data_IF_282095256363
#
_entry.id   IF_282095256363
#
_cell.length_a   1.000
_cell.length_b   1.000
_cell.length_c   1.000
_cell.angle_alpha   90.00
_cell.angle_beta   90.00
_cell.angle_gamma   90.00
#
_symmetry.space_group_name_H-M   'P 1'
#
loop_
_entity.id
_entity.type
_entity.pdbx_description
1 polymer ?
#
# COMPACT_ATOMS: atom_id res chain seq x y z
N UNK A 1 -8.96 5.52 21.68
CA UNK A 1 -9.34 6.52 20.63
C UNK A 1 -8.00 6.15 19.57
N UNK A 2 -8.34 5.03 19.37
CA UNK A 2 -7.16 4.05 18.21
C UNK A 2 -7.34 4.06 16.98
N UNK A 3 -8.83 4.15 16.41
CA UNK A 3 -9.35 3.48 15.46
C UNK A 3 -8.92 4.87 14.18
N UNK A 4 -8.95 5.79 14.64
CA UNK A 4 -8.32 7.26 13.65
C UNK A 4 -6.52 6.95 13.39
N UNK A 5 -5.96 6.45 13.80
CA UNK A 5 -4.81 6.04 13.21
C UNK A 5 -4.87 4.72 12.51
N UNK A 6 -5.62 3.24 12.83
CA UNK A 6 -5.50 2.44 12.45
C UNK A 6 -6.48 2.84 10.73
N UNK A 7 -7.83 3.42 11.11
CA UNK A 7 -8.39 3.91 9.26
C UNK A 7 -7.50 5.16 8.43
N UNK A 8 -6.69 5.81 8.90
CA UNK A 8 -5.29 6.14 8.30
C UNK A 8 -4.66 5.70 8.18
N UNK A 9 -4.04 4.40 8.24
CA UNK A 9 -3.20 3.62 7.59
C UNK A 9 -3.78 2.66 6.64
N UNK A 10 -5.37 1.85 6.77
CA UNK A 10 -5.75 1.36 5.96
C UNK A 10 -6.00 2.07 4.76
N UNK A 11 -6.60 3.49 4.98
CA UNK A 11 -6.43 4.20 3.57
C UNK A 11 -5.13 4.71 2.72
N UNK A 12 -4.11 4.61 3.53
CA UNK A 12 -3.24 4.64 2.49
C UNK A 12 -2.69 3.45 2.08
N UNK A 13 -3.05 2.12 2.74
CA UNK A 13 -2.54 0.57 2.13
C UNK A 13 -3.36 0.37 1.08
N UNK A 14 -5.03 0.91 1.14
CA UNK A 14 -5.92 0.79 -0.05
C UNK A 14 -5.66 1.77 -0.96
N UNK A 15 -5.00 2.93 -0.87
CA UNK A 15 -4.55 4.15 -1.93
C UNK A 15 -2.98 3.25 -2.85
N UNK A 16 -2.36 2.37 -1.51
CA UNK A 16 -1.08 1.58 -2.18
C UNK A 16 -1.40 0.30 -3.48
N UNK A 17 -2.77 -0.15 -2.65
CA UNK A 17 -3.19 -1.11 -4.03
C UNK A 17 -3.79 -0.91 -5.04
N UNK A 18 -4.30 0.06 -5.03
CA UNK A 18 -5.00 0.73 -6.51
C UNK A 18 -4.07 0.93 -7.62
N UNK A 19 -3.18 1.87 -6.60
CA UNK A 19 -1.61 2.09 -7.82
C UNK A 19 -0.93 0.64 -8.07
N UNK A 20 -0.53 -0.34 -7.40
CA UNK A 20 -0.13 -1.22 -7.68
C UNK A 20 -1.01 -2.21 -8.81
N UNK A 21 -2.20 -2.23 -8.93
CA UNK A 21 -2.91 -2.41 -9.86
C UNK A 21 -3.59 -1.93 -11.32
N UNK A 22 -3.16 -0.73 -11.12
CA UNK A 22 -3.47 0.64 -11.83
C UNK A 22 -1.77 0.04 -12.76
N UNK A 23 -0.76 0.18 -12.25
CA UNK A 23 0.36 -0.11 -13.01
C UNK A 23 0.63 -1.65 -13.66
N UNK A 24 -0.30 -2.87 -13.16
CA UNK A 24 -0.33 -3.88 -13.33
C UNK A 24 -1.21 -4.41 -14.42
N UNK A 25 -2.38 -3.18 -14.50
CA UNK A 25 -3.00 -3.13 -15.64
C UNK A 25 -2.52 -2.38 -17.22
N UNK A 26 -1.36 -1.41 -16.98
CA UNK A 26 -0.40 -0.81 -17.65
C UNK A 26 0.25 -2.12 -19.02
N UNK A 27 0.10 -2.18 -19.95
CA UNK A 27 0.93 -2.97 -21.01
C UNK A 27 2.09 -2.59 -21.01
N UNK A 28 3.08 -1.92 -20.18
CA UNK A 28 4.30 -2.10 -19.68
C UNK A 28 4.61 -1.45 -18.48
N UNK A 29 4.18 -2.40 -17.08
CA UNK A 29 3.90 -2.12 -15.85
C UNK A 29 5.95 -1.87 -15.48
N UNK A 30 6.24 -0.64 -14.31
CA UNK A 30 7.00 -0.34 -13.98
C UNK A 30 7.57 -1.07 -12.64
N UNK A 31 8.22 -1.78 -13.24
CA UNK A 31 8.80 -3.06 -12.01
C UNK A 31 9.33 -2.28 -10.91
N UNK A 32 10.00 -1.63 -11.07
CA UNK A 32 10.84 -1.06 -9.60
C UNK A 32 9.92 -0.20 -9.08
N UNK A 33 8.68 0.56 -9.76
CA UNK A 33 7.85 1.45 -9.07
C UNK A 33 6.81 0.55 -8.27
N UNK A 34 6.74 -0.76 -9.02
CA UNK A 34 5.62 -2.01 -8.96
C UNK A 34 6.24 -2.72 -7.03
N UNK A 35 8.21 -2.74 -7.07
CA UNK A 35 8.18 -3.22 -5.89
C UNK A 35 8.60 -2.46 -5.04
N UNK A 36 8.91 -1.24 -4.78
CA UNK A 36 8.55 0.19 -4.03
C UNK A 36 7.23 0.17 -3.46
N UNK A 37 6.16 0.47 -4.28
CA UNK A 37 4.20 0.15 -4.05
C UNK A 37 4.56 -0.71 -3.28
N UNK A 38 4.81 -2.09 -3.22
CA UNK A 38 4.26 -3.80 -2.37
C UNK A 38 5.30 -3.43 -1.16
N UNK A 39 6.80 -2.72 -1.51
CA UNK A 39 7.22 -2.69 -0.35
C UNK A 39 6.58 -1.70 1.38
N UNK A 40 5.95 -0.50 0.26
CA UNK A 40 5.40 0.48 1.57
C UNK A 40 4.28 -0.33 1.62
N UNK A 41 3.40 -0.96 0.60
CA UNK A 41 2.06 -1.87 1.12
C UNK A 41 2.50 -2.58 2.44
N UNK A 42 3.46 -3.34 2.70
CA UNK A 42 4.11 -4.20 3.50
C UNK A 42 4.45 -3.42 4.88
N UNK A 43 4.89 -2.94 4.79
CA UNK A 43 5.58 -1.55 6.05
C UNK A 43 3.97 -1.11 6.70
N UNK A 44 3.57 -0.56 6.16
CA UNK A 44 2.02 -0.30 6.45
C UNK A 44 1.48 -1.64 7.25
N UNK A 45 1.30 -2.57 6.47
CA UNK A 45 0.42 -3.85 6.92
C UNK A 45 1.54 -4.36 8.33
N UNK A 46 2.55 -4.25 8.41
CA UNK A 46 3.58 -4.46 9.57
C UNK A 46 3.06 -3.45 10.69
N UNK A 47 3.36 -2.13 10.35
CA UNK A 47 2.51 -0.87 10.96
C UNK A 47 0.84 -1.33 12.30
N UNK A 48 0.34 -1.90 10.86
CA UNK A 48 -0.90 -2.23 11.67
C UNK A 48 -1.14 -3.30 12.60
N UNK A 49 -0.55 -4.69 12.48
CA UNK A 49 0.09 -5.47 12.90
C UNK A 49 0.74 -5.22 14.30
N UNK A 50 1.81 -4.27 14.54
CA UNK A 50 2.37 -4.53 15.38
C UNK A 50 2.32 -3.39 16.62
N UNK A 51 1.15 -2.59 16.91
CA UNK A 51 0.47 -1.96 17.39
C UNK A 51 -0.62 -2.89 18.05
#
# INVERSE_FOLDING_TARGET
>A
MDNAHESALEAKHAGLDAKIEMELQRPSPDQIKLAELKKQKLRIKEQLVTH
#
